data_IF_955394933698
#
_entry.id   IF_955394933698
#
_cell.length_a   1.000
_cell.length_b   1.000
_cell.length_c   1.000
_cell.angle_alpha   90.00
_cell.angle_beta   90.00
_cell.angle_gamma   90.00
#
_symmetry.space_group_name_H-M   'P 1'
#
loop_
_entity.id
_entity.type
_entity.pdbx_description
1 polymer ?
#
# COMPACT_ATOMS: atom_id res chain seq x y z
N UNK A 1 -3.16 20.86 20.47
CA UNK A 1 -3.48 19.59 19.35
C UNK A 1 -3.18 19.79 17.72
N UNK A 2 -2.85 18.55 17.60
CA UNK A 2 -1.38 18.82 16.32
C UNK A 2 -2.41 18.37 15.16
N UNK A 3 -2.24 19.07 14.00
CA UNK A 3 -2.94 18.56 12.38
C UNK A 3 -1.64 17.87 12.24
N UNK A 4 -1.98 16.71 11.36
CA UNK A 4 -1.34 15.92 10.74
C UNK A 4 -1.06 16.41 9.42
N UNK A 5 0.31 16.57 9.82
CA UNK A 5 0.74 17.01 8.13
C UNK A 5 1.07 15.90 6.97
N UNK A 6 -0.50 16.58 6.22
CA UNK A 6 -0.29 15.67 5.13
C UNK A 6 0.74 16.55 3.66
N UNK A 7 0.86 15.44 2.93
CA UNK A 7 2.55 15.69 2.54
C UNK A 7 1.88 16.79 0.87
N UNK A 8 2.42 17.58 1.08
CA UNK A 8 2.35 18.96 -0.21
C UNK A 8 2.06 18.43 -1.27
N UNK A 9 2.69 17.38 -1.93
CA UNK A 9 2.10 16.64 -3.43
C UNK A 9 0.70 16.12 -3.83
N UNK A 10 0.10 16.24 -2.73
CA UNK A 10 -1.82 15.88 -2.74
C UNK A 10 -2.54 17.35 -3.15
N UNK A 11 -2.06 18.27 -2.59
CA UNK A 11 -3.17 19.56 -2.40
C UNK A 11 -3.89 19.52 -3.42
N UNK A 12 -3.61 18.99 -4.75
CA UNK A 12 -4.29 19.07 -6.50
C UNK A 12 -5.28 17.94 -6.79
N UNK A 13 -5.18 16.82 -5.58
CA UNK A 13 -6.34 15.90 -6.25
C UNK A 13 -7.42 15.84 -4.20
N UNK A 14 -7.67 16.79 -4.27
CA UNK A 14 -8.81 17.23 -2.72
C UNK A 14 -9.64 15.79 -2.85
N UNK A 15 -9.16 15.11 -2.06
CA UNK A 15 -10.10 14.10 -1.05
C UNK A 15 -10.88 14.56 -0.15
N UNK A 16 -10.94 16.52 0.22
CA UNK A 16 -11.90 17.31 0.71
C UNK A 16 -13.32 17.22 0.29
N UNK A 17 -13.04 17.81 -1.17
CA UNK A 17 -14.75 17.49 -1.74
C UNK A 17 -15.12 16.18 -1.85
N UNK A 18 -14.74 15.18 -2.48
CA UNK A 18 -15.16 13.55 -2.27
C UNK A 18 -15.56 13.05 -0.72
N UNK A 19 -14.95 13.90 0.25
CA UNK A 19 -15.15 13.35 1.76
C UNK A 19 -16.43 14.19 2.19
N UNK A 20 -16.24 15.46 1.56
CA UNK A 20 -18.00 16.17 2.05
C UNK A 20 -18.82 15.98 1.28
N UNK A 21 -18.40 15.60 -0.15
CA UNK A 21 -19.78 15.65 -0.93
C UNK A 21 -20.52 14.32 -0.12
N UNK A 22 -19.71 13.06 0.23
CA UNK A 22 -19.78 11.72 1.12
C UNK A 22 -21.04 11.73 2.39
N UNK A 23 -20.05 12.67 3.00
CA UNK A 23 -20.56 12.88 4.70
C UNK A 23 -22.32 13.70 4.39
N UNK A 24 -22.67 13.46 2.80
CA UNK A 24 -23.98 14.42 2.95
C UNK A 24 -25.15 13.51 2.33
N UNK A 25 -24.58 11.95 2.51
CA UNK A 25 -24.95 10.66 1.68
C UNK A 25 -26.04 10.50 2.75
N UNK A 26 -27.79 10.15 2.98
CA UNK A 26 -28.47 10.25 3.66
C UNK A 26 -27.97 8.51 4.43
N UNK A 27 -28.87 8.49 5.72
CA UNK A 27 -28.70 7.10 6.15
C UNK A 27 -29.04 6.15 4.95
N UNK A 28 -30.02 5.69 4.84
CA UNK A 28 -29.97 5.00 3.77
C UNK A 28 -28.73 4.45 2.88
N UNK A 29 -27.79 5.36 2.65
CA UNK A 29 -26.56 4.83 1.69
C UNK A 29 -25.25 4.42 2.43
N UNK A 30 -25.30 3.93 3.54
CA UNK A 30 -24.72 3.57 4.99
C UNK A 30 -23.81 2.76 4.22
N UNK A 31 -24.17 1.66 3.42
CA UNK A 31 -22.94 0.42 2.52
C UNK A 31 -22.11 0.96 1.94
N UNK A 32 -22.80 2.28 1.07
CA UNK A 32 -21.62 3.16 0.23
C UNK A 32 -20.69 4.00 0.55
N UNK A 33 -20.92 4.39 2.09
CA UNK A 33 -20.07 5.04 2.14
C UNK A 33 -18.93 4.59 3.62
N UNK A 34 -19.06 3.52 3.88
CA UNK A 34 -18.55 2.24 4.69
C UNK A 34 -17.46 1.94 3.71
N UNK A 35 -18.12 1.69 2.13
CA UNK A 35 -17.02 1.13 1.30
C UNK A 35 -15.65 2.30 0.92
N UNK A 36 -16.29 2.96 0.99
CA UNK A 36 -15.55 4.43 0.73
C UNK A 36 -14.16 5.02 1.37
N UNK A 37 -14.96 4.57 2.69
CA UNK A 37 -13.98 4.63 4.11
C UNK A 37 -13.06 3.77 3.93
N UNK A 38 -13.87 2.71 3.52
CA UNK A 38 -12.43 1.49 3.45
C UNK A 38 -11.63 1.39 2.63
N UNK A 39 -12.27 1.94 1.49
CA UNK A 39 -10.42 2.38 0.14
C UNK A 39 -9.78 3.45 0.90
N UNK A 40 -10.58 4.17 1.27
CA UNK A 40 -9.65 5.51 1.92
C UNK A 40 -8.43 4.97 2.66
N UNK A 41 -8.80 4.10 3.98
CA UNK A 41 -8.49 3.57 4.37
C UNK A 41 -6.85 2.97 3.80
N UNK A 42 -7.40 1.52 3.44
CA UNK A 42 -6.76 0.93 2.22
C UNK A 42 -5.64 1.62 1.46
N UNK A 43 -6.03 2.94 1.05
CA UNK A 43 -4.79 3.63 -0.03
C UNK A 43 -3.99 3.99 1.03
N UNK A 44 -4.52 4.46 2.40
CA UNK A 44 -3.20 4.93 3.25
C UNK A 44 -2.31 4.16 3.85
N UNK A 45 -3.18 2.83 3.85
CA UNK A 45 -2.24 1.64 4.40
C UNK A 45 -1.01 1.08 3.65
N UNK A 46 -1.38 1.43 1.82
CA UNK A 46 -0.83 0.98 1.08
C UNK A 46 0.25 1.75 0.52
N UNK A 47 0.48 3.47 1.49
CA UNK A 47 0.97 4.77 1.20
C UNK A 47 1.99 4.14 2.16
N UNK A 48 1.56 4.39 3.59
CA UNK A 48 2.84 3.58 5.05
C UNK A 48 3.80 2.38 4.97
N UNK A 49 2.69 1.72 4.28
CA UNK A 49 3.72 0.21 3.61
C UNK A 49 5.02 0.66 2.44
N UNK A 50 4.51 1.46 1.77
CA UNK A 50 5.70 1.29 0.73
C UNK A 50 6.67 2.15 1.48
N UNK A 51 6.53 3.72 2.20
CA UNK A 51 6.94 4.48 2.72
C UNK A 51 8.43 3.82 3.42
N UNK A 52 7.41 2.81 4.50
CA UNK A 52 8.37 2.43 5.42
C UNK A 52 9.47 1.40 4.49
N UNK A 53 8.77 0.39 3.53
CA UNK A 53 9.83 -0.37 2.26
C UNK A 53 10.86 0.26 1.63
N UNK A 54 10.40 1.67 1.59
CA UNK A 54 11.78 2.02 0.79
C UNK A 54 12.03 2.62 1.55
N UNK A 55 11.61 3.23 2.62
CA UNK A 55 12.91 3.91 4.09
C UNK A 55 13.86 2.58 4.29
N UNK A 56 13.02 1.47 4.70
CA UNK A 56 14.06 0.53 5.03
C UNK A 56 14.94 0.02 3.44
N UNK A 57 14.70 0.16 2.43
CA UNK A 57 16.04 -0.56 1.45
C UNK A 57 16.71 0.63 1.55
N UNK A 58 16.64 2.00 1.11
CA UNK A 58 17.53 3.17 1.00
C UNK A 58 17.91 3.45 1.81
N UNK A 59 17.78 3.55 3.39
CA UNK A 59 18.60 3.97 4.57
C UNK A 59 19.37 2.62 4.98
N UNK A 60 18.69 1.32 4.62
CA UNK A 60 19.73 -0.27 5.10
C UNK A 60 20.88 0.03 4.35
N UNK A 61 20.63 0.44 2.79
CA UNK A 61 21.88 0.20 1.28
C UNK A 61 22.56 1.34 1.84
N UNK A 62 22.17 2.77 2.03
CA UNK A 62 23.21 3.70 2.62
C UNK A 62 23.79 3.31 3.92
N UNK A 63 23.55 2.86 4.71
CA UNK A 63 23.97 2.49 5.89
C UNK A 63 25.09 1.22 5.16
N UNK A 64 24.95 0.38 4.51
CA UNK A 64 26.08 0.06 4.13
C UNK A 64 26.98 -0.02 2.80
N UNK A 65 27.57 1.19 2.85
CA UNK A 65 28.24 1.51 1.40
C UNK A 65 29.20 0.64 1.27
N UNK A 66 30.13 0.01 1.67
CA UNK A 66 31.07 -1.20 1.41
C UNK A 66 30.57 -2.61 1.30
N UNK A 67 29.27 -2.98 1.44
CA UNK A 67 28.69 -4.13 1.88
C UNK A 67 26.97 -4.34 1.02
N UNK A 68 27.40 -3.54 -0.16
CA UNK A 68 26.54 -3.21 -1.00
C UNK A 68 26.14 -4.41 -1.44
N UNK A 69 26.40 -5.56 -2.02
CA UNK A 69 26.04 -7.13 -2.28
C UNK A 69 25.45 -7.79 -1.07
N UNK A 70 25.91 -7.86 0.09
CA UNK A 70 25.53 -8.61 0.75
C UNK A 70 24.12 -7.72 1.26
N UNK A 71 24.02 -6.71 1.66
CA UNK A 71 22.78 -6.46 2.11
C UNK A 71 21.68 -5.95 0.97
N UNK A 72 22.06 -6.28 -0.49
CA UNK A 72 21.50 -6.50 -1.70
C UNK A 72 20.97 -8.04 -1.39
N UNK A 73 21.20 -8.69 -1.26
CA UNK A 73 20.70 -10.28 -1.36
C UNK A 73 19.80 -10.30 -0.05
N UNK A 74 19.72 -9.52 1.46
CA UNK A 74 18.60 -9.83 2.32
C UNK A 74 17.98 -8.86 2.03
N UNK A 75 17.79 -7.69 1.27
CA UNK A 75 16.96 -6.49 0.84
C UNK A 75 15.89 -7.02 0.00
N UNK A 76 16.78 -7.90 -1.44
CA UNK A 76 16.08 -8.08 -2.98
C UNK A 76 14.69 -9.28 -2.21
N UNK A 77 14.69 -10.37 -1.55
CA UNK A 77 13.62 -10.84 -0.96
C UNK A 77 12.59 -10.46 -0.60
N UNK A 78 13.01 -9.31 0.76
CA UNK A 78 11.95 -8.41 0.79
C UNK A 78 10.96 -7.60 -0.17
N UNK A 79 11.71 -6.69 -0.96
CA UNK A 79 11.26 -6.49 -2.22
C UNK A 79 10.73 -7.13 -2.81
N UNK A 80 11.01 -8.19 -3.29
CA UNK A 80 10.29 -9.16 -4.41
C UNK A 80 8.88 -9.60 -3.79
N UNK A 81 9.08 -9.94 -2.56
CA UNK A 81 7.96 -10.52 -1.47
C UNK A 81 6.78 -9.49 -1.53
N UNK A 82 7.34 -8.10 -1.10
CA UNK A 82 5.97 -7.05 -1.15
C UNK A 82 5.74 -6.30 -2.39
N UNK A 83 6.57 -6.79 -3.67
CA UNK A 83 6.29 -6.33 -5.15
C UNK A 83 4.98 -7.36 -4.88
N UNK A 84 5.43 -8.56 -4.94
CA UNK A 84 4.12 -9.77 -4.97
C UNK A 84 2.47 -9.64 -4.32
N UNK A 85 3.01 -9.08 -2.93
CA UNK A 85 2.05 -8.86 -2.24
C UNK A 85 1.19 -7.42 -2.90
N UNK A 86 1.83 -6.40 -2.77
CA UNK A 86 1.38 -5.34 -3.67
C UNK A 86 0.38 -5.84 -5.17
N UNK A 87 1.11 -6.71 -5.86
CA UNK A 87 0.51 -7.50 -7.26
C UNK A 87 -0.80 -7.55 -6.93
N UNK A 88 -1.32 -9.18 -5.57
CA UNK A 88 -1.99 -9.33 -5.41
C UNK A 88 -3.67 -8.23 -4.90
N UNK A 89 -2.91 -7.44 -3.96
CA UNK A 89 -4.36 -6.34 -3.81
C UNK A 89 -4.15 -5.24 -5.05
N UNK A 90 -3.50 -5.22 -5.41
CA UNK A 90 -3.80 -4.33 -6.93
C UNK A 90 -4.62 -4.77 -8.03
N UNK A 91 -4.77 -6.46 -7.79
CA UNK A 91 -5.74 -7.48 -8.57
C UNK A 91 -7.20 -6.91 -7.88
N UNK A 92 -7.07 -7.14 -6.67
CA UNK A 92 -8.13 -7.40 -5.87
C UNK A 92 -9.01 -5.80 -5.83
N UNK A 93 -8.08 -4.94 -5.93
CA UNK A 93 -8.74 -3.16 -5.79
C UNK A 93 -8.92 -3.05 -7.45
N UNK A 94 -8.59 -3.95 -8.28
CA UNK A 94 -9.11 -3.72 -9.62
C UNK A 94 -10.63 -4.61 -10.04
N UNK A 95 -10.79 -5.88 -9.75
CA UNK A 95 -12.38 -6.04 -8.65
C UNK A 95 -13.18 -5.27 -8.29
N UNK A 96 -12.32 -4.67 -7.37
CA UNK A 96 -13.84 -3.66 -6.50
C UNK A 96 -14.21 -3.05 -7.41
N UNK A 97 -13.40 -1.94 -8.38
CA UNK A 97 -14.03 -0.76 -9.24
C UNK A 97 -14.98 -1.50 -10.47
N UNK A 98 -14.58 -2.68 -10.82
CA UNK A 98 -15.31 -3.18 -12.14
C UNK A 98 -16.19 -3.86 -11.06
N UNK A 99 -16.71 -4.11 -9.99
CA UNK A 99 -17.52 -4.33 -8.93
C UNK A 99 -18.71 -2.95 -9.41
N UNK A 100 -18.22 -2.68 -8.69
CA UNK A 100 -18.66 -0.96 -8.68
C UNK A 100 -19.49 -0.43 -10.09
N UNK A 101 -18.56 -1.01 -11.17
CA UNK A 101 -19.02 -0.65 -13.03
C UNK A 101 -20.38 -1.85 -13.30
N UNK A 102 -20.56 -2.31 -12.27
CA UNK A 102 -21.35 -3.67 -12.57
C UNK A 102 -22.76 -2.78 -12.19
N UNK A 103 -22.57 -2.90 -10.37
CA UNK A 103 -23.45 -1.59 -10.08
C UNK A 103 -24.23 -0.64 -10.58
N UNK A 104 -23.08 0.22 -11.48
CA UNK A 104 -23.85 1.49 -12.33
C UNK A 104 -24.53 0.91 -13.54
N UNK A 105 -24.53 0.05 -13.92
CA UNK A 105 -24.87 -0.80 -15.18
C UNK A 105 -26.24 -1.08 -13.90
N UNK A 106 -26.92 -1.98 -13.35
CA UNK A 106 -28.12 -2.20 -12.62
C UNK A 106 -28.55 -1.09 -12.53
N UNK A 107 -28.02 -0.03 -11.59
CA UNK A 107 -28.71 1.35 -11.47
C UNK A 107 -29.14 1.91 -12.43
N UNK A 108 -28.62 1.93 -13.46
CA UNK A 108 -29.20 2.74 -14.95
C UNK A 108 -29.69 1.82 -15.60
N UNK A 109 -30.23 0.90 -15.87
CA UNK A 109 -30.94 -0.27 -16.82
C UNK A 109 -32.33 -0.36 -16.36
N UNK A 110 -33.24 -0.40 -16.93
CA UNK A 110 -34.32 -0.34 -16.92
C UNK A 110 -34.86 -2.25 -17.50
N UNK A 111 -33.86 -2.79 -18.31
CA UNK A 111 -34.29 -3.90 -18.93
C UNK A 111 -33.87 -5.53 -18.02
N UNK A 112 -35.07 -6.01 -17.79
CA UNK A 112 -34.66 -7.17 -16.74
C UNK A 112 -33.52 -8.11 -16.82
N UNK A 113 -33.62 -8.67 -18.24
CA UNK A 113 -32.59 -9.38 -18.33
C UNK A 113 -31.16 -8.97 -18.41
N UNK A 114 -31.04 -7.45 -18.88
CA UNK A 114 -29.68 -7.30 -18.29
C UNK A 114 -29.17 -7.12 -16.95
N UNK A 115 -30.01 -6.79 -16.12
CA UNK A 115 -30.05 -6.53 -15.00
C UNK A 115 -29.26 -8.10 -14.26
N UNK A 116 -30.18 -9.23 -14.74
CA UNK A 116 -29.57 -10.56 -14.45
C UNK A 116 -28.33 -10.55 -14.09
N UNK A 117 -27.78 -10.62 -15.90
CA UNK A 117 -26.68 -10.89 -16.44
C UNK A 117 -25.30 -9.67 -15.71
N UNK A 118 -25.55 -7.95 -15.38
CA UNK A 118 -25.10 -7.84 -14.38
C UNK A 118 -25.21 -8.15 -13.19
N UNK A 119 -25.78 -8.51 -12.38
CA UNK A 119 -25.70 -9.06 -10.92
C UNK A 119 -25.05 -10.25 -10.85
N UNK A 120 -25.03 -11.06 -11.56
CA UNK A 120 -24.09 -12.34 -11.97
C UNK A 120 -22.40 -11.92 -12.12
N UNK A 121 -22.53 -10.90 -13.01
CA UNK A 121 -21.01 -10.29 -13.47
C UNK A 121 -20.48 -9.51 -11.52
N UNK A 122 -21.44 -8.92 -11.09
CA UNK A 122 -20.47 -8.46 -9.73
C UNK A 122 -20.33 -9.76 -8.50
N UNK A 123 -21.33 -10.37 -8.82
CA UNK A 123 -20.78 -11.70 -7.80
C UNK A 123 -19.37 -12.33 -8.08
N UNK A 124 -18.90 -12.10 -9.91
CA UNK A 124 -18.20 -12.84 -10.02
C UNK A 124 -16.69 -11.95 -9.70
N UNK A 125 -17.07 -10.71 -9.68
CA UNK A 125 -15.78 -9.57 -9.24
C UNK A 125 -15.52 -9.94 -7.89
N UNK A 126 -16.93 -10.20 -7.35
CA UNK A 126 -16.72 -10.14 -5.70
C UNK A 126 -15.55 -11.86 -5.18
N UNK A 127 -16.00 -12.61 -6.40
CA UNK A 127 -15.27 -14.06 -5.87
C UNK A 127 -13.68 -13.94 -6.54
N UNK A 128 -13.55 -13.20 -7.51
CA UNK A 128 -11.94 -12.73 -7.82
C UNK A 128 -11.11 -12.37 -7.23
N UNK A 129 -12.34 -10.45 -6.70
CA UNK A 129 -11.47 -10.25 -5.47
C UNK A 129 -11.17 -11.06 -4.30
N UNK A 130 -12.14 -11.94 -4.09
CA UNK A 130 -11.68 -13.22 -2.56
C UNK A 130 -10.48 -13.89 -3.11
N UNK A 131 -10.53 -14.30 -4.29
CA UNK A 131 -9.40 -15.43 -4.71
C UNK A 131 -7.84 -14.28 -4.35
N UNK A 132 -7.93 -13.18 -4.80
CA UNK A 132 -6.71 -12.23 -5.14
C UNK A 132 -6.44 -11.96 -3.38
N UNK A 133 -7.68 -11.86 -2.64
CA UNK A 133 -7.06 -11.57 -1.37
C UNK A 133 -6.73 -12.83 -0.37
N UNK A 134 -6.97 -13.96 -0.83
CA UNK A 134 -6.59 -15.34 -0.24
C UNK A 134 -4.94 -15.76 -0.88
N UNK A 135 -4.72 -15.18 -2.06
CA UNK A 135 -3.26 -14.88 -2.59
C UNK A 135 -2.58 -13.97 -1.54
N UNK A 136 -3.24 -12.64 -1.00
CA UNK A 136 -2.33 -12.07 -0.91
C UNK A 136 -2.08 -12.58 1.27
N UNK A 137 -3.16 -13.37 1.35
CA UNK A 137 -2.91 -13.86 2.75
C UNK A 137 -1.66 -14.79 2.97
N UNK A 138 -1.78 -15.79 2.12
CA UNK A 138 -0.88 -16.69 1.30
C UNK A 138 0.43 -15.94 1.66
N UNK A 139 1.01 -15.14 0.71
CA UNK A 139 2.17 -13.98 0.47
C UNK A 139 3.35 -13.84 1.84
N UNK A 140 1.83 -13.35 2.74
CA UNK A 140 2.01 -12.74 4.16
C UNK A 140 2.09 -13.61 5.17
N UNK A 141 1.45 -14.68 5.21
CA UNK A 141 1.80 -15.49 5.89
C UNK A 141 2.53 -16.60 6.20
N UNK A 142 3.27 -16.93 5.04
CA UNK A 142 3.90 -18.09 4.52
C UNK A 142 4.69 -17.69 4.26
N UNK A 143 5.51 -16.47 4.07
CA UNK A 143 6.75 -16.02 3.41
C UNK A 143 7.31 -14.71 3.94
N UNK A 144 6.50 -13.67 3.89
CA UNK A 144 6.88 -12.43 4.69
C UNK A 144 7.43 -12.34 5.90
N UNK A 145 5.87 -12.73 7.01
CA UNK A 145 6.84 -12.91 8.46
C UNK A 145 7.97 -13.56 8.90
N UNK A 146 8.32 -14.50 8.30
CA UNK A 146 9.60 -15.26 8.25
C UNK A 146 10.47 -14.81 7.60
N UNK A 147 10.60 -14.08 6.70
CA UNK A 147 11.32 -13.48 6.22
C UNK A 147 11.55 -12.27 6.84
N UNK A 148 10.87 -11.72 7.02
CA UNK A 148 11.64 -10.07 7.70
C UNK A 148 11.93 -10.63 9.13
N UNK A 149 11.59 -11.69 9.66
CA UNK A 149 12.25 -11.82 11.28
C UNK A 149 13.92 -12.64 10.51
N UNK A 150 14.05 -13.36 10.15
CA UNK A 150 15.26 -13.64 9.58
C UNK A 150 16.24 -12.75 8.86
N UNK A 151 15.76 -11.58 8.09
CA UNK A 151 16.42 -10.40 7.76
C UNK A 151 17.29 -9.80 8.89
N UNK A 152 16.47 -9.75 10.26
CA UNK A 152 16.56 -8.72 11.23
C UNK A 152 17.88 -8.80 11.48
N UNK A 153 18.45 -10.18 12.15
CA UNK A 153 19.57 -10.26 13.20
C UNK A 153 21.04 -9.99 11.23
N UNK A 154 20.18 -10.68 10.29
CA UNK A 154 21.16 -10.56 8.89
C UNK A 154 21.46 -9.41 8.70
N UNK A 155 20.44 -8.21 8.50
CA UNK A 155 20.76 -6.66 8.52
C UNK A 155 21.60 -6.47 9.20
N UNK A 156 21.06 -6.39 10.65
CA UNK A 156 22.18 -6.51 12.48
C UNK A 156 23.39 -6.24 11.88
N UNK A 157 23.84 -7.93 11.73
CA UNK A 157 24.86 -8.10 11.46
C UNK A 157 25.95 -7.33 10.55
N UNK A 158 25.70 -7.26 9.34
CA UNK A 158 25.81 -6.57 8.12
C UNK A 158 26.20 -5.26 8.58
N UNK A 159 25.27 -4.44 9.15
CA UNK A 159 25.40 -3.31 9.20
C UNK A 159 26.43 -2.70 10.94
N UNK A 160 26.54 -4.57 11.51
CA UNK A 160 27.20 -4.20 12.90
C UNK A 160 29.24 -4.17 12.36
N UNK A 161 29.10 -4.93 11.20
CA UNK A 161 30.53 -5.52 11.05
C UNK A 161 31.07 -6.01 11.83
N UNK A 162 32.37 -6.35 11.80
CA UNK A 162 33.14 -7.46 12.73
C UNK A 162 33.25 -6.36 14.30
N UNK A 163 33.68 -7.10 15.07
CA UNK A 163 33.80 -6.48 16.46
C UNK A 163 34.66 -5.27 16.77
N UNK A 164 35.81 -5.32 15.76
CA UNK A 164 36.47 -4.04 15.85
C UNK A 164 35.97 -2.91 15.38
N UNK A 165 35.05 -2.78 14.19
CA UNK A 165 34.20 -2.05 13.53
C UNK A 165 33.46 -1.50 14.28
N UNK A 166 32.10 -2.37 15.29
CA UNK A 166 31.48 -2.08 16.05
C UNK A 166 31.74 -0.65 16.83
N UNK A 167 32.92 -1.13 17.76
CA UNK A 167 33.91 -0.16 18.46
C UNK A 167 34.15 1.09 17.94
N UNK A 168 34.97 1.04 16.44
CA UNK A 168 35.16 2.03 15.65
C UNK A 168 33.74 3.07 15.41
N UNK A 169 33.12 2.51 15.10
CA UNK A 169 31.17 3.04 14.58
C UNK A 169 30.92 4.20 15.93
N UNK A 170 31.28 3.11 17.45
CA UNK A 170 30.77 3.93 18.56
C UNK A 170 31.72 5.25 18.96
N UNK A 171 32.85 5.15 18.60
CA UNK A 171 33.78 5.81 19.25
C UNK A 171 34.13 7.21 17.99
N UNK A 172 33.45 7.05 16.74
CA UNK A 172 33.53 8.30 15.98
C UNK A 172 32.06 8.61 15.52
N UNK A 173 31.30 8.22 15.94
CA UNK A 173 29.67 8.57 16.13
C UNK A 173 29.41 9.85 16.29
N UNK A 174 30.27 10.79 16.96
CA UNK A 174 30.06 12.14 17.24
C UNK A 174 30.75 12.90 16.26
N UNK A 175 31.98 12.14 15.39
CA UNK A 175 32.01 13.20 14.68
C UNK A 175 32.35 12.88 12.91
N UNK A 176 32.07 11.93 12.81
CA UNK A 176 31.49 10.91 11.48
C UNK A 176 30.43 10.59 10.95
N UNK A 177 29.94 11.16 10.17
CA UNK A 177 28.30 11.35 9.44
C UNK A 177 27.94 9.83 9.05
N UNK A 178 28.83 8.78 8.49
CA UNK A 178 28.64 7.92 8.46
C UNK A 178 28.16 6.59 9.45
N UNK A 179 29.09 7.05 10.21
CA UNK A 179 29.14 5.82 11.48
C UNK A 179 27.86 6.55 12.50
N UNK A 180 27.35 8.11 12.33
CA UNK A 180 26.38 7.96 12.86
C UNK A 180 25.30 7.49 12.33
N UNK A 181 24.98 7.79 11.11
CA UNK A 181 24.08 7.76 10.23
C UNK A 181 23.67 6.08 10.37
N UNK A 182 24.99 4.77 10.32
CA UNK A 182 24.56 3.32 10.32
C UNK A 182 24.26 2.96 11.60
N UNK A 183 24.81 3.62 12.51
CA UNK A 183 24.11 3.11 14.12
C UNK A 183 22.96 3.59 14.40
N UNK A 184 22.22 4.75 13.59
CA UNK A 184 20.74 4.88 13.90
C UNK A 184 20.08 3.99 12.74
N UNK A 185 20.72 4.07 11.98
CA UNK A 185 19.43 2.59 10.80
C UNK A 185 19.60 1.66 11.74
N UNK A 186 21.05 1.01 12.31
CA UNK A 186 20.96 -0.11 12.60
C UNK A 186 19.97 0.16 13.60
N UNK A 187 20.09 0.60 14.62
CA UNK A 187 19.17 0.64 15.82
C UNK A 187 17.73 0.88 15.36
N UNK A 188 17.76 1.33 14.30
CA UNK A 188 15.98 1.15 13.86
C UNK A 188 15.75 -0.07 12.90
N UNK A 189 16.41 -0.74 12.47
CA UNK A 189 15.93 -1.94 11.82
C UNK A 189 14.58 -2.68 12.77
N UNK A 190 14.68 -3.50 13.54
CA UNK A 190 13.79 -4.04 14.37
C UNK A 190 12.22 -3.39 13.98
N UNK A 191 12.35 -2.05 14.54
CA UNK A 191 10.99 -1.50 14.82
C UNK A 191 10.35 -1.10 13.11
N UNK A 192 11.26 -0.80 11.86
CA UNK A 192 11.03 -0.71 10.64
C UNK A 192 10.48 -1.96 10.11
N UNK A 193 11.19 -3.26 10.52
CA UNK A 193 10.65 -4.78 9.69
C UNK A 193 9.06 -4.59 10.67
N UNK A 194 9.17 -4.61 12.29
CA UNK A 194 8.06 -5.06 12.65
C UNK A 194 6.35 -3.67 11.81
N UNK A 195 6.65 -2.70 11.77
CA UNK A 195 5.79 -1.57 11.03
C UNK A 195 5.30 -1.80 9.66
N UNK A 196 6.18 -2.72 9.06
CA UNK A 196 6.33 -2.88 7.74
C UNK A 196 5.22 -4.56 8.10
N UNK A 197 5.36 -5.39 8.84
CA UNK A 197 4.33 -6.43 9.52
C UNK A 197 2.83 -5.93 10.09
N UNK A 198 2.89 -4.98 10.53
CA UNK A 198 2.25 -3.96 10.79
C UNK A 198 0.69 -3.65 9.64
N UNK A 199 1.97 -2.88 8.69
CA UNK A 199 1.13 -2.53 7.90
C UNK A 199 0.21 -3.53 6.85
N UNK A 200 1.43 -4.50 6.67
CA UNK A 200 0.86 -5.52 6.08
C UNK A 200 -0.71 -6.35 6.57
N UNK A 201 -0.87 -6.14 7.71
CA UNK A 201 -1.66 -7.30 8.26
C UNK A 201 -2.76 -5.77 8.27
N UNK A 202 -3.02 -4.79 8.74
CA UNK A 202 -3.68 -3.71 8.31
C UNK A 202 -4.35 -3.74 6.92
N UNK A 203 -3.30 -4.02 6.00
CA UNK A 203 -4.02 -3.74 4.69
C UNK A 203 -4.87 -5.18 4.24
N UNK A 204 -4.52 -6.33 5.14
CA UNK A 204 -5.11 -7.61 4.98
C UNK A 204 -6.46 -7.35 5.55
N UNK A 205 -6.56 -6.92 7.13
CA UNK A 205 -8.03 -6.73 7.74
C UNK A 205 -8.81 -5.72 6.73
N UNK A 206 -7.85 -4.62 5.91
CA UNK A 206 -9.07 -3.67 5.65
C UNK A 206 -9.57 -4.37 4.46
N UNK A 207 -8.72 -4.86 3.05
CA UNK A 207 -8.89 -5.99 2.53
C UNK A 207 -10.32 -6.48 2.69
N UNK A 208 -10.08 -7.32 3.57
CA UNK A 208 -11.15 -8.55 4.45
C UNK A 208 -12.71 -7.63 4.63
N UNK A 209 -12.35 -6.87 5.12
CA UNK A 209 -13.41 -5.94 5.71
C UNK A 209 -14.26 -5.43 4.15
N UNK A 210 -13.42 -4.93 2.85
CA UNK A 210 -14.20 -4.72 2.06
C UNK A 210 -14.68 -5.41 1.43
N UNK A 211 -14.27 -6.91 0.97
CA UNK A 211 -15.17 -7.58 0.55
C UNK A 211 -16.25 -8.03 1.01
N UNK A 212 -16.55 -8.08 3.31
CA UNK A 212 -17.73 -7.57 3.40
C UNK A 212 -18.37 -6.98 2.63
N UNK A 213 -18.97 -5.90 2.32
CA UNK A 213 -18.88 -4.17 2.51
C UNK A 213 -19.47 -4.65 0.81
N UNK A 214 -18.64 -5.39 0.05
CA UNK A 214 -19.18 -5.78 -1.19
C UNK A 214 -20.30 -6.30 -1.49
N UNK A 215 -19.94 -7.97 -0.39
CA UNK A 215 -21.16 -8.84 -0.59
C UNK A 215 -22.56 -8.34 -0.08
N UNK A 216 -22.54 -7.54 1.41
CA UNK A 216 -23.77 -6.71 1.67
C UNK A 216 -24.40 -5.80 0.73
N UNK A 217 -23.60 -4.62 -0.38
CA UNK A 217 -24.21 -4.42 -1.54
C UNK A 217 -24.21 -5.67 -2.66
N UNK A 218 -23.99 -6.50 -2.76
CA UNK A 218 -24.70 -7.53 -3.83
C UNK A 218 -25.53 -7.82 -3.62
N UNK A 219 -25.81 -7.97 -1.81
CA UNK A 219 -26.95 -8.83 -1.11
C UNK A 219 -28.08 -7.94 -1.74
N UNK A 220 -27.95 -6.72 -1.78
CA UNK A 220 -29.07 -5.58 -2.17
C UNK A 220 -29.26 -5.26 -3.36
N UNK A 221 -28.51 -5.84 -4.54
CA UNK A 221 -28.14 -5.54 -5.93
C UNK A 221 -29.20 -6.80 -6.37
N UNK A 222 -29.27 -8.17 -5.47
CA UNK A 222 -30.45 -9.08 -5.94
C UNK A 222 -31.67 -8.63 -5.86
N UNK A 223 -31.83 -7.91 -4.59
CA UNK A 223 -33.42 -7.64 -3.92
C UNK A 223 -34.51 -7.19 -5.24
N UNK A 224 -35.25 -7.34 -5.99
CA UNK A 224 -35.75 -6.68 -6.69
C UNK A 224 -36.86 -5.63 -6.50
N UNK A 225 -37.01 -5.70 -4.98
CA UNK A 225 -37.63 -4.59 -4.75
C UNK A 225 -36.57 -3.30 -4.17
N UNK A 226 -35.68 -3.45 -3.71
CA UNK A 226 -34.60 -2.55 -3.59
C UNK A 226 -34.33 -1.95 -4.78
N UNK A 227 -34.04 -2.47 -6.22
CA UNK A 227 -33.94 -2.28 -7.37
C UNK A 227 -34.70 -1.37 -7.92
N UNK A 228 -36.27 -1.92 -7.57
CA UNK A 228 -37.35 -0.89 -8.47
C UNK A 228 -37.02 0.64 -7.88
N UNK A 229 -36.98 0.78 -6.49
CA UNK A 229 -36.99 1.96 -5.58
C UNK A 229 -35.33 2.35 -6.04
N UNK A 230 -34.16 1.77 -6.38
CA UNK A 230 -33.30 2.80 -6.71
C UNK A 230 -32.69 2.67 -8.04
N UNK A 231 -33.39 2.14 -9.05
CA UNK A 231 -32.83 2.72 -10.58
C UNK A 231 -33.60 3.77 -10.86
N UNK A 232 -32.67 4.32 -12.06
CA UNK A 232 -33.18 5.76 -12.56
C UNK A 232 -32.72 7.27 -11.30
N UNK A 233 -32.43 6.71 -9.95
CA UNK A 233 -32.13 7.72 -9.09
C UNK A 233 -31.09 8.10 -9.02
N UNK A 234 -30.70 9.59 -9.80
CA UNK A 234 -29.61 10.75 -10.28
C UNK A 234 -28.81 10.55 -8.79
N UNK A 235 -28.45 10.70 -7.84
CA UNK A 235 -28.28 10.95 -6.93
C UNK A 235 -27.45 9.67 -6.05
N UNK A 236 -28.21 8.77 -5.96
CA UNK A 236 -27.25 7.55 -5.73
C UNK A 236 -26.26 7.03 -7.01
N UNK A 237 -26.85 6.97 -8.21
CA UNK A 237 -25.77 7.09 -9.63
C UNK A 237 -24.92 8.08 -9.55
N UNK A 238 -24.65 8.98 -9.36
CA UNK A 238 -23.66 9.95 -9.12
C UNK A 238 -22.65 9.58 -7.88
N UNK A 239 -23.15 9.26 -6.75
CA UNK A 239 -22.71 8.67 -5.94
C UNK A 239 -21.55 7.39 -6.52
N UNK A 240 -22.17 6.51 -6.80
CA UNK A 240 -21.26 5.26 -7.27
C UNK A 240 -20.42 5.12 -8.32
N UNK A 241 -20.82 6.40 -9.16
CA UNK A 241 -20.17 7.00 -10.37
C UNK A 241 -18.82 7.62 -9.64
N UNK A 242 -18.79 9.01 -8.97
CA UNK A 242 -17.75 9.11 -8.06
C UNK A 242 -17.03 7.87 -7.33
N UNK A 243 -17.66 7.50 -6.71
CA UNK A 243 -16.88 6.23 -6.35
C UNK A 243 -15.84 5.25 -7.33
N UNK A 244 -16.87 4.95 -8.03
CA UNK A 244 -15.73 4.09 -9.40
C UNK A 244 -14.71 5.07 -10.07
N UNK A 245 -15.09 6.23 -10.33
CA UNK A 245 -14.38 6.91 -10.90
C UNK A 245 -12.96 7.28 -9.77
N UNK A 246 -12.97 7.45 -9.01
CA UNK A 246 -11.90 7.41 -7.53
C UNK A 246 -11.03 6.25 -7.67
N UNK A 247 -11.98 5.40 -7.31
CA UNK A 247 -11.44 3.76 -6.68
C UNK A 247 -10.54 3.27 -8.09
N UNK A 248 -11.02 3.86 -9.89
CA UNK A 248 -10.40 3.18 -10.59
C UNK A 248 -9.18 4.23 -10.73
N UNK A 249 -8.97 5.53 -10.33
CA UNK A 249 -7.91 6.46 -10.43
C UNK A 249 -6.55 5.82 -9.84
N UNK A 250 -7.21 5.49 -8.22
CA UNK A 250 -6.08 5.44 -6.87
C UNK A 250 -5.44 3.77 -7.56
N UNK A 251 -6.31 2.74 -7.83
CA UNK A 251 -5.68 1.71 -8.26
C UNK A 251 -4.43 1.95 -9.37
N UNK A 252 -4.90 3.18 -10.86
CA UNK A 252 -3.70 3.26 -11.70
C UNK A 252 -2.84 4.22 -10.36
N UNK A 253 -2.81 4.72 -9.61
CA UNK A 253 -1.94 4.81 -8.78
C UNK A 253 -1.04 4.27 -8.09
N UNK A 254 -1.74 3.39 -7.59
CA UNK A 254 -1.33 2.50 -6.68
C UNK A 254 -0.25 1.62 -7.26
N UNK A 255 -0.73 1.24 -8.96
CA UNK A 255 -0.15 0.29 -9.70
C UNK A 255 1.10 1.54 -10.09
N UNK A 256 1.06 2.31 -10.65
CA UNK A 256 2.32 3.18 -10.76
C UNK A 256 2.98 3.42 -9.67
N UNK A 257 2.79 3.22 -8.82
CA UNK A 257 3.37 3.33 -7.10
C UNK A 257 4.85 2.14 -6.65
N UNK A 258 4.29 0.77 -7.83
CA UNK A 258 5.07 -0.44 -7.27
C UNK A 258 6.35 -0.30 -8.06
N UNK A 259 6.00 0.52 -9.66
CA UNK A 259 7.08 0.51 -10.39
C UNK A 259 8.37 1.10 -10.17
N UNK A 260 7.83 1.99 -9.21
CA UNK A 260 9.48 2.72 -8.74
C UNK A 260 9.95 1.75 -7.56
N UNK A 261 9.79 0.43 -7.00
CA UNK A 261 10.49 -0.23 -6.19
C UNK A 261 11.68 -1.03 -7.00
N UNK A 262 11.81 -0.92 -8.53
CA UNK A 262 12.98 -1.41 -9.55
C UNK A 262 13.31 -0.14 -9.93
N UNK A 263 14.40 -0.22 -10.79
CA UNK A 263 15.32 0.57 -11.58
C UNK A 263 14.99 0.37 -12.90
N UNK A 264 14.25 0.81 -13.75
CA UNK A 264 14.14 0.77 -15.35
C UNK A 264 14.43 -0.50 -15.58
N UNK A 265 13.47 -1.83 -14.78
CA UNK A 265 13.89 -3.05 -15.43
C UNK A 265 14.98 -3.94 -15.03
N UNK A 266 15.53 -3.06 -13.99
CA UNK A 266 16.54 -4.04 -13.41
C UNK A 266 16.22 -4.58 -12.23
N UNK A 267 16.98 -5.99 -11.78
CA UNK A 267 16.78 -5.94 -10.69
C UNK A 267 17.83 -5.78 -9.20
N UNK A 268 17.99 -4.08 -9.47
CA UNK A 268 18.98 -3.84 -8.91
C UNK A 268 17.76 -2.82 -7.71
N UNK A 269 18.70 -2.78 -6.12
CA UNK A 269 17.33 -2.06 -5.31
C UNK A 269 16.93 -0.45 -5.44
N UNK A 270 15.85 -0.12 -5.64
CA UNK A 270 16.12 1.36 -5.57
C UNK A 270 16.13 2.29 -4.54
N UNK A 271 17.51 2.76 -4.97
CA UNK A 271 17.68 3.74 -3.66
C UNK A 271 17.60 5.42 -3.97
N UNK A 272 16.41 5.98 -3.45
CA UNK A 272 15.98 6.96 -3.84
C UNK A 272 15.91 8.29 -2.70
N UNK A 273 16.26 9.54 -3.19
CA UNK A 273 16.85 10.80 -1.98
C UNK A 273 15.31 10.91 -1.37
N UNK A 274 14.16 10.64 -1.30
CA UNK A 274 13.20 10.96 -0.55
C UNK A 274 12.99 9.82 0.16
N UNK A 275 13.80 9.22 0.72
CA UNK A 275 13.79 8.14 1.87
C UNK A 275 14.55 7.75 2.81
N UNK A 276 16.34 9.52 1.95
CA UNK A 276 17.41 8.70 2.93
C UNK A 276 17.02 9.50 4.59
N UNK A 277 15.83 10.03 4.73
CA UNK A 277 15.67 10.55 5.78
C UNK A 277 16.38 11.59 6.71
N UNK A 278 15.92 12.22 7.59
CA UNK A 278 16.57 13.21 8.48
C UNK A 278 17.69 13.42 8.73
N UNK A 279 18.45 12.00 8.60
CA UNK A 279 19.73 11.34 9.44
C UNK A 279 20.84 11.81 8.18
N UNK A 280 20.47 12.33 7.03
CA UNK A 280 21.77 12.69 6.03
C UNK A 280 21.23 14.48 5.28
N UNK A 281 20.91 15.09 6.26
CA UNK A 281 20.42 16.18 5.62
C UNK A 281 21.27 17.06 4.79
N UNK A 282 22.29 16.90 4.56
CA UNK A 282 23.67 17.48 3.64
C UNK A 282 23.58 16.35 2.45
N UNK A 283 23.02 15.20 2.61
CA UNK A 283 23.48 14.62 1.39
C UNK A 283 24.71 13.29 1.66
N UNK A 284 25.20 13.74 2.47
CA UNK A 284 26.90 13.25 2.90
C UNK A 284 26.97 11.79 2.53
N UNK A 285 26.33 10.73 3.24
CA UNK A 285 26.09 9.45 3.21
C UNK A 285 25.45 9.21 1.54
N UNK A 286 24.47 9.92 0.90
CA UNK A 286 24.25 9.50 0.10
C UNK A 286 25.83 9.54 -1.45
N UNK A 287 26.08 11.01 -1.34
CA UNK A 287 27.18 11.25 -2.02
C UNK A 287 28.06 10.26 -1.78
N UNK A 288 28.55 9.55 -0.57
CA UNK A 288 29.20 8.91 -0.97
C UNK A 288 29.61 7.08 -1.44
N UNK A 289 27.85 7.25 -1.07
CA UNK A 289 26.91 5.76 -2.18
C UNK A 289 26.83 6.20 -3.52
N UNK A 290 27.34 6.55 -4.15
CA UNK A 290 27.49 6.82 -4.84
C UNK A 290 29.03 7.02 -6.16
N UNK A 291 29.92 7.52 -4.96
CA UNK A 291 31.26 7.78 -5.60
C UNK A 291 32.18 6.07 -4.93
N UNK A 292 31.44 5.50 -4.37
CA UNK A 292 32.17 4.43 -3.43
C UNK A 292 31.84 2.85 -4.03
N UNK A 293 31.03 3.22 -5.38
CA UNK A 293 30.09 2.43 -5.88
C UNK A 293 30.70 1.89 -7.15
#
# INVERSE_FOLDING_TARGET
MSTFGLNSRFQGIQGEDFLAIMKRASEDQNEMTTLVDALNILLNDLESFRSNLMSLITQTSLAAVFRRSATSTILTPIRDTAVEFHGAISAMWKEVYLFLQQGLRILRSECLHTNVANVANAEHHIRAAQVDYLRACQIIESRFEDLLWDSEELLIAELRGSCGLEFLLHLTKRFCTLSSYRLIVMEGIPRRLSMLWDDAREILACCNHLGEVMSRIQIRFRSPEWRAYYIGREDVIKLLNQTFYYTSLWHNWVQGSFLCLYKHDSQELCINDEYVGPWDPGHIVRDWYWWCG
#
